data_IF_153143491571
#
_entry.id   IF_153143491571
#
_cell.length_a   1.000
_cell.length_b   1.000
_cell.length_c   1.000
_cell.angle_alpha   90.00
_cell.angle_beta   90.00
_cell.angle_gamma   90.00
#
_symmetry.space_group_name_H-M   'P 1'
#
loop_
_entity.id
_entity.type
_entity.pdbx_description
1 polymer ?
#
# COMPACT_ATOMS: atom_id res chain seq x y z
N UNK A 1 -18.47 1.25 6.37
CA UNK A 1 -17.78 2.16 6.32
C UNK A 1 -18.11 3.65 6.54
N UNK A 2 -18.84 4.01 5.88
CA UNK A 2 -19.64 6.00 6.05
C UNK A 2 -20.04 5.78 7.01
N UNK A 3 -20.61 5.52 7.98
CA UNK A 3 -20.83 5.31 9.06
C UNK A 3 -19.72 5.65 10.22
N UNK A 4 -18.93 4.45 9.86
CA UNK A 4 -17.56 4.70 11.28
C UNK A 4 -16.49 6.01 10.36
N UNK A 5 -16.96 6.60 9.39
CA UNK A 5 -16.13 7.82 8.78
C UNK A 5 -16.73 8.91 9.01
N UNK A 6 -18.30 9.10 9.74
CA UNK A 6 -19.18 9.80 9.72
C UNK A 6 -18.63 9.62 11.45
N UNK A 7 -18.56 9.05 12.37
CA UNK A 7 -18.34 8.77 13.44
C UNK A 7 -16.98 9.38 14.01
N UNK A 8 -15.95 9.08 13.41
CA UNK A 8 -14.47 9.51 13.46
C UNK A 8 -14.40 11.15 12.89
N UNK A 9 -15.19 11.69 12.06
CA UNK A 9 -15.36 12.89 11.46
C UNK A 9 -14.23 13.45 10.73
N UNK A 10 -13.78 11.82 9.99
CA UNK A 10 -12.76 12.19 8.79
C UNK A 10 -13.31 12.95 7.35
N UNK A 11 -12.88 13.27 6.79
CA UNK A 11 -12.83 14.06 6.05
C UNK A 11 -12.59 13.09 4.14
N UNK A 12 -11.72 12.64 4.78
CA UNK A 12 -10.62 12.28 3.67
C UNK A 12 -11.10 10.58 2.38
N UNK A 13 -10.64 10.49 1.56
CA UNK A 13 -11.43 9.46 0.91
C UNK A 13 -10.82 8.11 1.07
N UNK A 14 -11.92 7.66 2.09
CA UNK A 14 -11.85 6.15 2.46
C UNK A 14 -12.94 5.00 1.42
N UNK A 15 -11.48 4.00 1.03
CA UNK A 15 -12.67 3.29 -0.41
C UNK A 15 -12.10 1.82 0.68
N UNK A 16 -13.46 0.80 -0.03
CA UNK A 16 -13.11 -0.42 0.88
C UNK A 16 -12.76 -1.78 -0.48
N UNK A 17 -12.24 -2.76 -0.34
CA UNK A 17 -12.52 -3.51 -1.38
C UNK A 17 -13.51 -4.74 -1.26
N UNK A 18 -14.15 -4.69 -0.29
CA UNK A 18 -15.33 -5.39 -0.14
C UNK A 18 -16.40 -5.90 -1.34
N UNK A 19 -16.59 -6.95 -1.65
CA UNK A 19 -17.21 -7.89 -2.54
C UNK A 19 -16.61 -7.48 -4.04
N UNK A 20 -15.05 -7.20 -3.91
CA UNK A 20 -14.47 -7.30 -5.07
C UNK A 20 -13.19 -7.96 -5.51
N UNK A 21 -12.56 -8.18 -6.15
CA UNK A 21 -11.53 -9.39 -6.28
C UNK A 21 -10.00 -8.94 -5.51
N UNK A 22 -9.74 -7.60 -5.24
CA UNK A 22 -8.50 -6.95 -5.05
C UNK A 22 -8.02 -7.90 -4.13
N UNK A 23 -8.41 -7.89 -3.33
CA UNK A 23 -7.80 -8.60 -2.00
C UNK A 23 -6.79 -9.85 -2.24
N UNK A 24 -7.42 -10.61 -3.43
CA UNK A 24 -7.32 -12.10 -3.81
C UNK A 24 -6.15 -11.37 -4.23
N UNK A 25 -5.79 -10.21 -5.90
CA UNK A 25 -4.95 -10.44 -6.82
C UNK A 25 -4.03 -9.94 -5.57
N UNK A 26 -3.49 -9.41 -4.77
CA UNK A 26 -2.98 -8.58 -3.69
C UNK A 26 -2.38 -9.52 -2.88
N UNK A 27 -3.35 -10.97 -2.87
CA UNK A 27 -2.50 -12.13 -1.56
C UNK A 27 -2.61 -11.05 -0.08
N UNK A 28 -3.52 -10.64 0.08
CA UNK A 28 -4.20 -9.73 1.59
C UNK A 28 -5.52 -11.12 2.22
N UNK A 29 -5.79 -11.58 0.98
CA UNK A 29 -6.97 -12.51 1.33
C UNK A 29 -6.51 -13.78 1.04
N UNK A 30 -6.20 -14.93 2.19
CA UNK A 30 -6.51 -16.33 1.42
C UNK A 30 -7.84 -16.94 1.32
N UNK A 31 -7.73 -17.72 0.41
CA UNK A 31 -9.20 -18.40 0.70
C UNK A 31 -8.68 -20.06 -0.12
N UNK A 32 -9.04 -20.76 -0.07
CA UNK A 32 -8.57 -22.08 -0.56
C UNK A 32 -9.84 -23.13 -1.56
N UNK A 33 -10.93 -22.43 -1.78
CA UNK A 33 -11.43 -22.42 -2.60
C UNK A 33 -11.37 -21.35 -3.56
N UNK A 34 -10.52 -20.34 -3.65
CA UNK A 34 -10.39 -19.21 -4.80
C UNK A 34 -9.21 -19.36 -5.51
N UNK A 35 -8.04 -20.25 -4.99
CA UNK A 35 -7.36 -20.40 -5.61
C UNK A 35 -5.67 -21.07 -4.82
N UNK A 36 -4.29 -19.88 -4.89
CA UNK A 36 -3.30 -19.99 -4.67
C UNK A 36 -3.47 -19.55 -3.33
N UNK A 37 -2.81 -20.59 -2.24
CA UNK A 37 -2.91 -19.95 -0.82
C UNK A 37 -1.46 -19.29 -0.42
N UNK A 38 -1.38 -18.39 -0.50
CA UNK A 38 0.32 -17.49 -0.76
C UNK A 38 0.14 -16.41 0.49
N UNK A 39 0.95 -16.50 1.37
CA UNK A 39 1.21 -14.86 1.80
C UNK A 39 2.64 -14.31 2.02
N UNK A 40 2.79 -13.55 2.26
CA UNK A 40 4.53 -12.72 2.45
C UNK A 40 5.49 -13.22 0.93
N UNK A 41 4.80 -13.71 -0.15
CA UNK A 41 5.45 -14.68 -1.41
C UNK A 41 5.83 -15.66 -0.93
N UNK A 42 5.19 -16.31 -0.01
CA UNK A 42 5.51 -17.30 0.40
C UNK A 42 4.10 -18.59 0.56
N UNK A 43 4.05 -20.39 0.27
CA UNK A 43 3.17 -20.62 0.56
C UNK A 43 2.16 -20.45 1.89
N UNK A 44 1.29 -20.70 2.42
CA UNK A 44 0.63 -20.61 3.68
C UNK A 44 -0.75 -21.71 3.51
N UNK A 45 -0.74 -21.54 4.66
CA UNK A 45 -2.13 -23.02 5.38
C UNK A 45 -3.01 -21.84 6.10
N UNK A 46 -2.78 -20.39 6.20
CA UNK A 46 -3.29 -19.38 6.91
C UNK A 46 -4.72 -19.09 6.02
N UNK A 47 -6.02 -19.58 6.17
CA UNK A 47 -7.13 -18.74 5.63
C UNK A 47 -8.13 -17.78 6.53
N UNK A 48 -8.14 -16.81 5.46
CA UNK A 48 -8.76 -15.35 6.04
C UNK A 48 -7.42 -14.25 5.47
N UNK A 49 -7.73 -13.31 6.43
CA UNK A 49 -7.12 -11.70 6.04
C UNK A 49 -5.95 -11.91 6.41
N UNK A 50 -4.94 -11.52 5.74
CA UNK A 50 -3.61 -11.23 5.85
C UNK A 50 -3.40 -9.35 5.88
N UNK A 51 -2.94 -9.01 6.42
CA UNK A 51 -2.16 -7.51 6.83
C UNK A 51 -1.36 -7.20 5.57
N UNK A 52 -1.45 -6.61 4.98
CA UNK A 52 -0.18 -6.23 3.83
C UNK A 52 -0.54 -4.17 3.66
N UNK A 53 0.36 -3.76 2.75
CA UNK A 53 0.58 -2.81 2.43
C UNK A 53 1.52 -2.78 1.19
N UNK A 54 0.28 -2.05 0.03
CA UNK A 54 0.73 -1.86 -1.74
C UNK A 54 0.77 -0.69 -1.95
N UNK A 55 1.68 -0.35 -2.77
CA UNK A 55 1.96 1.24 -3.55
C UNK A 55 1.43 1.15 -4.63
N UNK A 56 0.28 1.58 -5.34
CA UNK A 56 0.40 1.65 -6.36
C UNK A 56 0.65 3.37 -7.19
N UNK A 57 1.23 3.31 -8.26
CA UNK A 57 1.95 4.44 -8.80
C UNK A 57 1.24 4.74 -10.05
N UNK A 58 0.35 5.78 -10.64
CA UNK A 58 -0.44 6.13 -12.12
C UNK A 58 0.43 7.14 -12.40
N UNK A 59 0.70 6.53 -13.98
CA UNK A 59 1.16 7.52 -14.44
C UNK A 59 0.40 7.31 -16.19
N UNK A 60 -0.19 8.77 -16.59
CA UNK A 60 -1.00 8.55 -17.67
C UNK A 60 -2.08 7.60 -16.70
N UNK A 61 -3.04 6.77 -18.40
CA UNK A 61 -3.38 5.45 -18.03
C UNK A 61 -3.23 3.74 -17.27
N UNK A 62 -1.55 4.26 -17.14
CA UNK A 62 -1.16 2.74 -16.78
C UNK A 62 -1.14 3.36 -15.20
N UNK A 63 -1.34 2.06 -14.48
CA UNK A 63 -1.17 1.65 -12.59
C UNK A 63 0.00 0.50 -12.66
N UNK A 64 0.67 1.10 -12.17
CA UNK A 64 1.67 -0.13 -11.52
C UNK A 64 1.87 -0.39 -9.91
N UNK A 65 2.09 -1.29 -10.00
CA UNK A 65 1.87 -2.14 -8.46
C UNK A 65 3.91 -1.69 -8.26
N UNK A 66 4.04 -0.56 -7.76
CA UNK A 66 5.54 -0.45 -7.23
C UNK A 66 6.34 -1.06 -6.00
N UNK A 67 5.40 -1.53 -4.94
CA UNK A 67 6.02 -2.19 -3.39
C UNK A 67 4.55 -2.57 -3.29
N UNK A 68 5.11 -3.54 -2.43
CA UNK A 68 4.17 -4.67 -1.45
C UNK A 68 5.32 -5.07 -0.41
N UNK A 69 4.44 -5.35 0.73
CA UNK A 69 4.97 -5.57 2.43
C UNK A 69 3.49 -6.42 3.02
N UNK A 70 4.14 -7.19 3.22
CA UNK A 70 3.17 -8.19 4.09
C UNK A 70 3.88 -8.83 5.60
N UNK A 71 2.61 -9.06 6.47
CA UNK A 71 3.48 -9.78 7.81
C UNK A 71 3.79 -8.42 8.22
N UNK A 72 5.16 -8.66 9.56
CA UNK A 72 6.03 -7.63 9.87
C UNK A 72 6.64 -7.04 9.15
N UNK A 73 6.92 -6.93 7.99
CA UNK A 73 7.00 -5.58 7.43
C UNK A 73 6.28 -4.88 7.03
N UNK A 74 4.68 -4.60 7.24
CA UNK A 74 4.13 -3.51 7.81
C UNK A 74 4.27 -2.95 9.03
N UNK A 75 5.16 -3.47 9.96
CA UNK A 75 5.80 -2.55 11.31
C UNK A 75 6.13 -1.59 11.04
N UNK A 76 6.81 -1.30 10.14
CA UNK A 76 7.75 -0.16 9.71
C UNK A 76 6.70 1.30 9.28
N UNK A 77 5.15 1.13 9.57
CA UNK A 77 4.51 2.48 9.26
C UNK A 77 4.11 3.26 10.22
N UNK A 78 4.98 3.15 11.20
CA UNK A 78 4.68 3.66 12.42
C UNK A 78 5.51 5.40 12.26
N UNK A 79 6.03 5.56 11.24
CA UNK A 79 7.19 6.85 10.76
C UNK A 79 6.44 7.30 9.56
N UNK A 80 5.93 8.31 8.99
CA UNK A 80 5.75 9.29 8.14
C UNK A 80 6.66 8.89 6.91
N UNK A 81 7.93 9.37 7.53
CA UNK A 81 8.92 9.22 6.56
C UNK A 81 9.32 8.15 5.80
N UNK A 82 9.33 6.57 6.63
CA UNK A 82 8.95 5.58 6.19
C UNK A 82 8.14 4.94 5.33
N UNK A 83 6.39 5.78 5.14
CA UNK A 83 5.53 5.33 3.76
C UNK A 83 6.14 6.67 3.40
N UNK A 84 6.90 7.05 3.01
CA UNK A 84 7.46 8.28 2.32
C UNK A 84 8.37 7.42 1.03
N UNK A 85 9.30 6.58 1.66
CA UNK A 85 10.28 6.63 1.02
C UNK A 85 10.29 4.72 0.48
N UNK A 86 8.79 4.21 0.65
CA UNK A 86 8.04 3.13 0.03
C UNK A 86 7.28 3.50 -1.25
N UNK A 87 7.00 4.82 -1.27
CA UNK A 87 6.44 5.43 -2.65
C UNK A 87 7.61 6.17 -3.79
N UNK A 88 7.01 6.02 -4.91
CA UNK A 88 7.62 6.23 -5.88
C UNK A 88 8.75 7.42 -5.37
N UNK A 89 7.83 8.66 -5.98
CA UNK A 89 8.60 9.77 -5.26
C UNK A 89 9.25 10.30 -3.92
N UNK A 90 9.71 9.08 -3.26
CA UNK A 90 10.01 9.50 -2.31
C UNK A 90 9.84 10.14 -0.86
N UNK A 91 10.78 11.13 -0.33
CA UNK A 91 10.28 12.19 0.39
C UNK A 91 10.69 13.46 -0.38
N UNK A 92 10.61 13.49 -1.38
CA UNK A 92 11.12 14.58 -2.36
C UNK A 92 12.12 15.60 -1.92
N UNK A 93 13.27 15.37 -1.04
CA UNK A 93 14.13 15.35 -0.37
C UNK A 93 15.56 15.85 -1.57
N UNK A 94 16.18 17.56 -1.46
CA UNK A 94 17.26 17.26 -2.69
C UNK A 94 18.09 16.54 -2.35
N UNK A 95 18.17 15.90 -1.67
CA UNK A 95 19.59 14.93 -1.00
C UNK A 95 18.68 13.49 -1.98
N UNK A 96 18.16 13.47 -2.20
CA UNK A 96 17.41 12.37 -2.49
C UNK A 96 17.91 12.04 -4.49
N UNK A 97 18.19 10.82 -4.81
CA UNK A 97 18.59 10.78 -5.94
C UNK A 97 17.37 10.28 -7.03
N UNK A 98 16.50 11.40 -7.70
CA UNK A 98 15.39 11.47 -8.27
C UNK A 98 15.37 11.42 -9.33
N UNK A 99 14.72 10.86 -10.65
CA UNK A 99 14.76 11.05 -11.61
C UNK A 99 14.33 12.28 -12.34
N UNK A 100 14.99 12.43 -13.10
CA UNK A 100 14.67 14.07 -13.83
C UNK A 100 13.39 14.46 -13.95
N UNK A 101 12.77 15.76 -13.50
CA UNK A 101 11.70 16.32 -13.47
C UNK A 101 10.27 15.72 -12.28
N UNK A 102 11.16 14.78 -11.48
CA UNK A 102 10.28 14.51 -10.19
C UNK A 102 10.56 15.53 -8.88
N UNK A 103 9.57 15.79 -8.47
CA UNK A 103 9.23 17.22 -7.20
C UNK A 103 10.37 16.53 -6.58
N UNK A 104 11.28 17.84 -6.13
CA UNK A 104 11.81 17.98 -4.84
C UNK A 104 12.04 19.66 -4.61
N UNK A 105 12.07 19.11 -2.94
CA UNK A 105 12.37 20.29 -2.31
C UNK A 105 13.60 20.68 -1.49
N UNK A 106 14.12 21.49 -0.91
CA UNK A 106 15.20 21.80 -0.04
C UNK A 106 15.13 20.88 1.25
N UNK A 107 15.53 20.17 1.43
CA UNK A 107 15.62 19.13 2.91
C UNK A 107 15.24 20.12 4.21
N UNK A 108 16.13 21.32 4.06
CA UNK A 108 16.06 21.95 5.87
C UNK A 108 15.30 23.69 5.03
N UNK A 109 13.89 23.09 4.93
CA UNK A 109 13.31 24.74 4.66
C UNK A 109 13.54 25.55 3.63
#
# INVERSE_FOLDING_TARGET
>A
LEKYKAEKGWSEKWLSSADSEFNYDFQATNDQAKGKMEYNFKPTEHEGEGHGISVFFRDGDEIYHTYSSYGRGCENLTDSYRLLDITPYGRQEDFEDSPAGWPQKPTYG
#
